data_IF_109919338454
#
_entry.id   IF_109919338454
#
_cell.length_a   1.000
_cell.length_b   1.000
_cell.length_c   1.000
_cell.angle_alpha   90.00
_cell.angle_beta   90.00
_cell.angle_gamma   90.00
#
_symmetry.space_group_name_H-M   'P 1'
#
loop_
_entity.id
_entity.type
_entity.pdbx_description
1 polymer ?
#
# COMPACT_ATOMS: atom_id res chain seq x y z
N UNK A 1 -6.53 17.56 34.28
CA UNK A 1 -7.71 17.74 33.39
C UNK A 1 -6.88 16.79 31.88
N UNK A 2 -7.35 15.39 31.77
CA UNK A 2 -6.87 15.16 30.51
C UNK A 2 -7.47 16.37 29.43
N UNK A 3 -6.06 16.72 28.94
CA UNK A 3 -6.59 17.63 27.58
C UNK A 3 -6.53 16.31 26.46
N UNK A 4 -8.30 16.23 25.98
CA UNK A 4 -8.20 15.70 24.65
C UNK A 4 -7.40 16.56 23.85
N UNK A 5 -6.36 16.32 23.14
CA UNK A 5 -6.32 16.97 21.88
C UNK A 5 -7.21 16.14 20.54
N UNK A 6 -7.59 17.36 19.83
CA UNK A 6 -8.02 17.11 18.44
C UNK A 6 -7.37 17.61 17.27
N UNK A 7 -6.56 16.92 16.77
CA UNK A 7 -5.65 17.04 15.44
C UNK A 7 -6.64 16.09 14.42
N UNK A 8 -6.48 17.09 13.63
CA UNK A 8 -7.50 16.93 11.80
C UNK A 8 -5.75 16.96 10.67
N UNK A 9 -5.75 15.95 10.07
CA UNK A 9 -4.75 16.40 9.08
C UNK A 9 -5.69 16.27 7.50
N UNK A 10 -5.98 16.94 6.67
CA UNK A 10 -6.68 16.91 5.36
C UNK A 10 -5.43 16.77 4.38
N UNK A 11 -6.22 15.72 3.26
CA UNK A 11 -6.71 16.10 2.10
C UNK A 11 -6.98 17.11 0.86
N UNK A 12 -6.48 17.90 0.46
CA UNK A 12 -7.16 18.54 -0.48
C UNK A 12 -6.77 18.61 -2.03
N UNK A 13 -7.08 18.05 -2.88
CA UNK A 13 -7.15 17.96 -4.30
C UNK A 13 -8.01 18.56 -4.99
N UNK A 14 -7.65 19.06 -6.10
CA UNK A 14 -8.54 20.16 -7.39
C UNK A 14 -7.90 20.39 -7.87
N UNK A 15 -8.15 21.61 -9.63
CA UNK A 15 -7.76 21.96 -10.20
C UNK A 15 -8.81 23.25 -10.20
N UNK A 16 -8.01 24.58 -10.88
CA UNK A 16 -8.46 25.35 -11.16
C UNK A 16 -8.47 25.33 -13.01
N UNK A 17 -9.93 25.88 -13.61
CA UNK A 17 -9.48 26.00 -14.69
C UNK A 17 -8.59 26.90 -15.60
N UNK A 18 -7.62 26.37 -16.53
CA UNK A 18 -6.35 26.49 -17.21
C UNK A 18 -5.20 25.87 -16.28
N UNK A 19 -5.23 25.80 -15.00
CA UNK A 19 -3.85 25.76 -14.51
C UNK A 19 -3.86 23.73 -13.89
N UNK A 20 -2.90 23.63 -13.60
CA UNK A 20 -2.89 22.16 -13.49
C UNK A 20 -2.90 21.72 -12.41
N UNK A 21 -3.55 20.48 -11.88
CA UNK A 21 -4.31 19.51 -11.16
C UNK A 21 -3.21 19.88 -9.66
N UNK A 22 -3.47 20.22 -8.55
CA UNK A 22 -2.77 19.67 -7.18
C UNK A 22 -3.55 18.90 -6.33
N UNK A 23 -2.76 18.69 -5.74
CA UNK A 23 -2.80 17.80 -4.19
C UNK A 23 -2.56 18.37 -3.28
N UNK A 24 -2.84 18.54 -1.76
CA UNK A 24 -2.11 19.30 -0.76
C UNK A 24 -2.51 18.13 0.23
N UNK A 25 -1.73 18.56 1.48
CA UNK A 25 -1.53 17.51 2.85
C UNK A 25 -1.92 18.80 3.60
N UNK A 26 -2.64 18.86 4.20
CA UNK A 26 -3.11 20.11 5.42
C UNK A 26 -2.43 19.24 6.77
N UNK A 27 -1.42 20.15 7.45
CA UNK A 27 -1.43 18.89 8.59
C UNK A 27 -2.18 19.89 9.54
N UNK A 28 -2.33 19.34 11.10
CA UNK A 28 -3.25 19.88 12.21
C UNK A 28 -2.66 21.75 12.27
N UNK A 29 -1.36 21.40 12.63
CA UNK A 29 -0.61 22.96 12.73
C UNK A 29 -0.78 23.66 11.41
N UNK A 30 -1.62 23.63 10.35
CA UNK A 30 -1.72 24.74 9.46
C UNK A 30 -0.71 24.91 7.93
N UNK A 31 0.14 24.27 8.09
CA UNK A 31 1.24 24.03 6.84
C UNK A 31 0.79 23.08 5.80
N UNK A 32 0.61 23.45 4.61
CA UNK A 32 0.40 22.44 3.39
C UNK A 32 1.82 22.02 2.98
N UNK A 33 1.69 21.01 2.61
CA UNK A 33 2.64 20.11 1.65
C UNK A 33 2.01 19.69 0.42
N UNK A 34 2.50 20.17 -0.78
CA UNK A 34 2.56 19.79 -1.68
C UNK A 34 2.94 18.35 -2.07
N UNK A 35 2.07 17.52 -3.38
CA UNK A 35 2.66 16.80 -3.95
C UNK A 35 3.30 16.82 -5.01
N UNK A 36 4.37 16.54 -5.30
CA UNK A 36 5.49 16.57 -6.65
C UNK A 36 5.85 15.68 -7.41
N UNK A 37 6.43 16.00 -8.35
CA UNK A 37 7.05 15.01 -9.36
C UNK A 37 7.65 13.90 -8.90
N UNK A 38 8.73 14.00 -7.83
CA UNK A 38 9.09 13.32 -6.92
C UNK A 38 8.66 12.45 -5.78
N UNK A 39 7.45 13.40 -5.32
CA UNK A 39 6.72 12.33 -4.18
C UNK A 39 5.34 12.37 -5.10
N UNK A 40 4.44 11.84 -5.72
CA UNK A 40 3.49 11.77 -6.79
C UNK A 40 2.51 11.48 -5.88
N UNK A 41 2.36 11.01 -4.77
CA UNK A 41 1.10 11.21 -4.15
C UNK A 41 1.26 11.48 -2.62
N UNK A 42 0.23 11.67 -1.98
CA UNK A 42 0.10 12.21 -0.58
C UNK A 42 -1.01 11.09 0.57
N UNK A 43 -0.75 10.71 1.69
CA UNK A 43 -1.39 9.36 2.15
C UNK A 43 -1.59 10.30 3.84
N UNK A 44 -2.85 9.96 3.80
CA UNK A 44 -3.29 10.32 5.68
C UNK A 44 -3.73 9.03 6.40
N UNK A 45 -3.26 9.42 7.81
CA UNK A 45 -4.02 8.12 8.42
C UNK A 45 -2.98 6.88 8.53
N UNK A 46 -3.42 5.80 9.01
CA UNK A 46 -2.47 4.62 8.55
C UNK A 46 -1.73 4.36 7.47
N UNK A 47 0.08 4.62 7.66
CA UNK A 47 0.77 4.28 6.23
C UNK A 47 1.50 3.26 6.07
N UNK A 48 2.10 2.87 7.54
CA UNK A 48 2.79 1.53 7.59
C UNK A 48 2.65 0.46 6.61
N UNK A 49 1.50 0.36 6.26
CA UNK A 49 1.46 -0.90 5.39
C UNK A 49 0.85 -0.83 3.94
N UNK A 50 0.12 0.44 3.20
CA UNK A 50 0.02 1.06 2.40
C UNK A 50 1.07 1.59 1.84
N UNK A 51 1.71 2.51 2.63
CA UNK A 51 2.83 3.25 1.31
C UNK A 51 3.88 2.46 0.90
N UNK A 52 4.41 1.46 1.63
CA UNK A 52 5.51 0.84 0.68
C UNK A 52 5.13 0.25 -0.73
N UNK A 53 3.75 -0.16 -0.61
CA UNK A 53 3.57 -0.35 -1.83
C UNK A 53 3.34 0.67 -3.03
N UNK A 54 2.84 1.87 -2.23
CA UNK A 54 2.68 2.96 -3.08
C UNK A 54 4.30 3.37 -3.50
N UNK A 55 4.90 3.78 -2.57
CA UNK A 55 6.69 4.13 -3.04
C UNK A 55 7.35 3.17 -4.04
N UNK A 56 6.61 2.03 -3.88
CA UNK A 56 7.67 1.34 -4.91
C UNK A 56 6.96 1.15 -6.10
N UNK A 57 5.71 1.63 -6.27
CA UNK A 57 5.06 1.42 -7.50
C UNK A 57 4.71 2.73 -8.14
N UNK A 58 4.54 3.75 -7.79
CA UNK A 58 4.12 4.87 -8.48
C UNK A 58 5.15 6.00 -8.79
N UNK A 59 5.03 6.45 -10.52
CA UNK A 59 6.29 7.04 -10.69
C UNK A 59 5.23 8.16 -11.50
N UNK A 60 5.57 9.47 -11.34
CA UNK A 60 5.13 9.89 -11.87
C UNK A 60 5.00 10.48 -13.32
N UNK A 61 5.81 9.91 -14.30
CA UNK A 61 5.92 10.05 -16.16
C UNK A 61 5.35 8.94 -16.19
N UNK A 62 5.34 7.63 -15.43
CA UNK A 62 5.07 6.27 -15.71
C UNK A 62 3.91 5.36 -15.30
N UNK A 63 3.19 6.22 -14.42
CA UNK A 63 1.90 5.58 -13.66
C UNK A 63 0.96 6.30 -14.34
N UNK A 64 -0.24 5.33 -15.32
CA UNK A 64 -1.31 5.68 -16.22
C UNK A 64 -2.05 5.91 -14.43
N UNK A 65 -3.02 6.68 -14.64
CA UNK A 65 -4.28 6.91 -13.82
C UNK A 65 -4.90 5.43 -13.21
N UNK A 66 -5.47 4.64 -14.48
CA UNK A 66 -5.80 3.32 -13.54
C UNK A 66 -4.89 2.33 -12.89
N UNK A 67 -3.40 2.44 -13.48
CA UNK A 67 -2.83 1.90 -12.37
C UNK A 67 -2.67 2.73 -11.43
N UNK A 68 -2.88 4.22 -10.96
CA UNK A 68 -2.79 4.60 -9.78
C UNK A 68 -3.62 4.36 -8.81
N UNK A 69 -5.03 3.81 -9.78
CA UNK A 69 -6.38 3.31 -8.82
C UNK A 69 -6.12 2.32 -8.23
N UNK A 70 -5.35 1.40 -8.84
CA UNK A 70 -4.75 -0.11 -8.54
C UNK A 70 -3.97 -0.39 -7.16
N UNK A 71 -3.10 0.88 -6.95
CA UNK A 71 -2.16 1.20 -6.50
C UNK A 71 -2.97 1.05 -5.20
N UNK A 72 -3.48 2.43 -5.92
CA UNK A 72 -4.24 2.85 -3.77
C UNK A 72 -5.18 2.11 -3.47
N UNK A 73 -5.88 1.19 -4.29
CA UNK A 73 -6.91 0.19 -3.92
C UNK A 73 -6.16 -1.23 -3.45
N UNK A 74 -5.17 -1.47 -3.55
CA UNK A 74 -4.29 -2.29 -2.86
C UNK A 74 -3.57 -1.85 -1.43
N UNK A 75 -3.29 -0.69 -1.87
CA UNK A 75 -2.29 -0.21 -0.52
C UNK A 75 -3.55 -0.10 0.85
N UNK A 76 -4.66 0.66 0.76
CA UNK A 76 -5.67 -0.06 1.20
C UNK A 76 -6.15 -0.95 1.62
N UNK A 77 -6.73 -1.95 1.03
CA UNK A 77 -6.50 -3.48 1.15
C UNK A 77 -5.39 -3.60 1.96
N UNK A 78 -4.22 -4.25 1.65
CA UNK A 78 -3.03 -3.91 2.66
C UNK A 78 -3.12 -3.60 4.22
N UNK A 79 -3.53 -3.08 4.09
CA UNK A 79 -3.54 -1.94 5.21
C UNK A 79 -4.84 -2.33 6.62
N UNK A 80 -6.06 -2.43 5.80
CA UNK A 80 -7.43 -3.04 6.27
C UNK A 80 -7.05 -4.82 6.87
N UNK A 81 -5.97 -5.30 6.20
CA UNK A 81 -5.33 -6.79 6.40
C UNK A 81 -4.66 -6.99 8.21
N UNK A 82 -4.05 -5.68 8.01
CA UNK A 82 -2.79 -5.57 8.94
C UNK A 82 -3.36 -4.56 10.04
N UNK A 83 -4.28 -3.72 10.60
CA UNK A 83 -4.83 -2.82 11.26
C UNK A 83 -6.52 -2.88 11.39
N UNK A 84 -7.38 -3.05 12.21
CA UNK A 84 -8.69 -3.38 12.50
C UNK A 84 -9.37 -2.13 12.44
N UNK A 85 -8.28 -0.93 12.94
CA UNK A 85 -9.06 0.30 12.89
C UNK A 85 -9.00 1.01 11.06
N UNK A 86 -9.07 -0.04 10.28
CA UNK A 86 -8.96 0.36 8.39
C UNK A 86 -9.50 -0.64 8.45
N UNK A 87 -11.02 -0.28 7.61
CA UNK A 87 -11.99 -0.99 7.33
C UNK A 87 -12.87 -0.57 5.98
N UNK A 88 -14.20 -0.94 5.52
CA UNK A 88 -14.68 -0.74 4.39
C UNK A 88 -15.55 -0.12 5.04
N UNK A 89 -16.21 0.75 4.35
CA UNK A 89 -16.17 0.92 2.83
C UNK A 89 -15.12 1.59 2.27
N UNK A 90 -14.57 1.21 0.91
CA UNK A 90 -13.81 1.95 0.18
C UNK A 90 -14.68 3.18 -0.91
N UNK A 91 -14.27 4.09 -0.40
CA UNK A 91 -14.75 5.10 -1.60
C UNK A 91 -13.37 5.90 -2.66
N UNK A 92 -13.82 5.32 -3.46
CA UNK A 92 -12.64 5.64 -4.70
C UNK A 92 -13.49 6.79 -5.56
N UNK A 93 -12.53 7.75 -5.92
CA UNK A 93 -13.49 8.66 -6.40
C UNK A 93 -11.54 9.16 -7.74
N UNK A 94 -12.05 9.34 -9.09
CA UNK A 94 -11.24 9.49 -9.88
C UNK A 94 -11.48 10.16 -10.92
N UNK A 95 -10.37 11.35 -10.53
CA UNK A 95 -10.49 13.12 -11.39
C UNK A 95 -9.78 12.65 -12.61
N UNK A 96 -9.76 13.14 -13.86
CA UNK A 96 -9.47 13.22 -14.61
C UNK A 96 -8.71 15.14 -15.33
N UNK A 97 -7.77 15.01 -15.78
CA UNK A 97 -7.38 16.79 -15.86
C UNK A 97 -8.49 17.46 -16.73
N UNK A 98 -8.27 18.68 -16.77
CA UNK A 98 -9.34 19.38 -17.27
C UNK A 98 -11.09 19.35 -17.17
N UNK A 99 -11.15 17.85 -16.60
CA UNK A 99 -12.71 17.27 -16.27
C UNK A 99 -13.45 18.53 -15.65
N UNK A 100 -12.40 19.24 -14.48
CA UNK A 100 -13.00 20.35 -13.76
C UNK A 100 -14.77 19.75 -12.70
N UNK A 101 -14.69 18.44 -12.47
CA UNK A 101 -15.97 17.40 -11.68
C UNK A 101 -15.48 16.06 -11.89
N UNK A 102 -16.05 15.08 -10.76
CA UNK A 102 -15.76 13.80 -10.51
C UNK A 102 -16.24 13.16 -11.08
N UNK A 103 -15.87 12.73 -12.24
CA UNK A 103 -17.21 11.86 -13.39
C UNK A 103 -16.80 10.18 -12.73
N UNK A 104 -15.98 10.12 -12.62
CA UNK A 104 -15.94 8.24 -12.00
C UNK A 104 -15.78 8.28 -10.39
N UNK A 105 -16.96 7.52 -10.04
CA UNK A 105 -16.95 7.15 -8.40
C UNK A 105 -17.39 5.92 -8.34
N UNK A 106 -16.55 5.18 -7.32
CA UNK A 106 -16.79 3.36 -6.66
C UNK A 106 -17.02 3.18 -5.19
N UNK A 107 -17.72 2.84 -4.79
CA UNK A 107 -17.84 2.32 -3.27
C UNK A 107 -17.43 0.78 -3.62
N UNK A 108 -16.68 0.01 -2.95
CA UNK A 108 -16.37 -0.85 -2.57
C UNK A 108 -16.95 -1.39 -1.04
N UNK A 109 -18.33 -2.45 -0.79
CA UNK A 109 -18.92 -2.55 0.14
C UNK A 109 -18.46 -3.77 1.08
N UNK A 110 -19.21 -4.75 1.71
CA UNK A 110 -18.86 -6.08 2.22
C UNK A 110 -20.33 -6.76 2.24
N UNK A 111 -19.68 -7.69 1.31
CA UNK A 111 -18.89 -8.79 0.63
C UNK A 111 -18.35 -7.90 -0.72
N UNK A 112 -17.73 -7.59 -1.36
CA UNK A 112 -17.32 -6.75 -2.90
C UNK A 112 -16.56 -7.65 -3.88
N UNK A 113 -17.18 -8.10 -5.10
CA UNK A 113 -16.34 -9.33 -5.62
C UNK A 113 -15.31 -8.89 -6.57
N UNK A 114 -15.57 -8.01 -7.09
CA UNK A 114 -14.64 -6.63 -7.78
C UNK A 114 -12.85 -6.65 -7.02
N UNK A 115 -13.31 -6.29 -5.85
CA UNK A 115 -12.36 -6.06 -4.27
C UNK A 115 -11.55 -7.65 -3.39
N UNK A 116 -12.77 -8.64 -3.98
CA UNK A 116 -11.89 -9.97 -4.06
C UNK A 116 -11.11 -10.20 -4.70
N UNK A 117 -11.40 -10.21 -5.93
CA UNK A 117 -10.88 -10.42 -7.54
C UNK A 117 -9.05 -9.78 -7.56
N UNK A 118 -9.17 -8.70 -6.88
CA UNK A 118 -7.98 -7.82 -7.27
C UNK A 118 -6.77 -8.09 -6.15
N UNK A 119 -7.82 -8.71 -4.95
CA UNK A 119 -6.54 -9.09 -3.72
C UNK A 119 -5.91 -10.38 -3.87
N UNK A 120 -7.14 -11.59 -4.47
CA UNK A 120 -6.75 -12.54 -4.99
C UNK A 120 -5.88 -12.78 -6.21
N UNK A 121 -5.67 -12.07 -7.00
CA UNK A 121 -4.89 -11.77 -7.91
C UNK A 121 -3.44 -10.94 -7.64
N UNK A 122 -3.52 -10.01 -6.70
CA UNK A 122 -2.27 -9.63 -5.94
C UNK A 122 -1.86 -10.18 -5.13
N UNK A 123 -2.12 -11.22 -4.43
CA UNK A 123 -1.79 -12.32 -3.81
C UNK A 123 -1.10 -13.16 -4.30
N UNK A 124 -1.63 -13.56 -5.58
CA UNK A 124 -1.04 -14.68 -6.33
C UNK A 124 -0.16 -14.36 -6.97
N UNK A 125 0.15 -12.84 -7.89
CA UNK A 125 1.23 -12.84 -8.38
C UNK A 125 2.27 -12.40 -7.61
N UNK A 126 2.29 -11.69 -5.96
CA UNK A 126 3.36 -11.26 -5.18
C UNK A 126 3.76 -12.82 -5.13
N UNK A 127 3.14 -14.28 -4.59
CA UNK A 127 3.78 -15.32 -4.44
C UNK A 127 4.48 -15.77 -5.41
N UNK A 128 3.87 -15.57 -7.15
CA UNK A 128 4.73 -15.65 -8.28
C UNK A 128 6.08 -15.08 -7.95
N UNK A 129 6.25 -13.52 -7.78
CA UNK A 129 7.38 -13.21 -7.60
C UNK A 129 8.53 -13.25 -6.81
N UNK A 130 8.11 -13.69 -5.56
CA UNK A 130 8.85 -14.09 -4.69
C UNK A 130 9.65 -15.34 -5.54
N UNK A 131 9.05 -16.78 -5.79
CA UNK A 131 9.84 -17.35 -6.17
C UNK A 131 10.35 -17.22 -7.68
N UNK A 132 10.47 -16.21 -8.26
CA UNK A 132 11.21 -15.82 -9.21
C UNK A 132 12.26 -14.99 -8.67
N UNK A 133 12.49 -14.43 -7.59
CA UNK A 133 13.88 -13.80 -7.18
C UNK A 133 14.72 -15.02 -6.99
N UNK A 134 16.37 -14.12 -7.17
CA UNK A 134 17.48 -15.13 -7.23
C UNK A 134 17.72 -15.79 -5.91
N UNK A 135 18.19 -17.19 -5.75
CA UNK A 135 18.30 -17.31 -4.17
C UNK A 135 19.47 -16.68 -3.03
N UNK A 136 19.32 -16.78 -2.53
CA UNK A 136 20.30 -16.17 -1.37
C UNK A 136 21.14 -16.90 -1.08
N UNK A 137 22.56 -16.51 -1.25
CA UNK A 137 23.90 -16.88 -1.40
C UNK A 137 24.42 -16.75 0.65
N UNK A 138 24.25 -17.90 0.98
CA UNK A 138 25.10 -17.55 2.38
C UNK A 138 26.75 -17.97 2.94
N UNK A 139 27.16 -17.37 3.79
CA UNK A 139 28.12 -17.81 3.74
C UNK A 139 28.57 -19.11 4.64
N UNK A 140 29.50 -19.53 4.34
CA UNK A 140 29.89 -20.58 5.28
C UNK A 140 30.13 -20.49 6.87
N UNK A 141 29.58 -21.36 7.24
CA UNK A 141 29.57 -21.56 8.51
C UNK A 141 30.11 -21.19 9.65
N UNK A 142 30.62 -20.03 10.14
CA UNK A 142 31.92 -19.31 10.71
C UNK A 142 32.37 -20.66 11.99
N UNK A 143 31.68 -21.48 12.53
CA UNK A 143 31.58 -22.90 13.01
C UNK A 143 32.23 -23.68 12.33
N UNK A 144 32.09 -24.17 11.45
CA UNK A 144 32.75 -25.04 10.66
C UNK A 144 34.37 -25.18 10.47
N UNK A 145 34.91 -23.64 10.66
CA UNK A 145 36.50 -23.64 10.60
C UNK A 145 37.34 -24.12 12.42
N UNK A 146 36.34 -24.35 13.86
CA UNK A 146 36.37 -24.73 14.64
C UNK A 146 35.49 -25.49 15.27
N UNK A 147 36.05 -26.79 14.91
CA UNK A 147 35.47 -28.50 15.82
C UNK A 147 34.02 -28.47 15.59
N UNK A 148 33.94 -29.62 14.89
CA UNK A 148 33.07 -30.72 15.35
C UNK A 148 31.90 -30.71 16.18
N UNK A 149 31.50 -30.07 15.91
CA UNK A 149 30.18 -30.15 16.86
C UNK A 149 28.69 -29.52 16.37
N UNK A 150 27.76 -30.78 15.27
CA UNK A 150 26.89 -30.83 14.64
C UNK A 150 25.75 -31.18 15.96
N UNK A 151 25.48 -30.64 16.23
CA UNK A 151 24.44 -30.22 16.82
C UNK A 151 23.06 -29.53 16.04
N UNK A 152 22.52 -30.08 14.79
CA UNK A 152 21.44 -29.52 14.50
C UNK A 152 20.40 -30.13 14.99
N UNK A 153 19.74 -29.25 15.53
CA UNK A 153 18.03 -29.65 16.57
C UNK A 153 17.65 -29.77 15.10
N UNK A 154 16.89 -31.12 14.92
CA UNK A 154 16.13 -31.56 13.73
C UNK A 154 14.80 -30.80 13.81
N UNK A 155 14.69 -29.57 13.23
CA UNK A 155 13.38 -29.10 13.60
C UNK A 155 12.38 -29.45 12.74
N UNK A 156 11.21 -30.08 13.40
CA UNK A 156 10.29 -31.03 13.01
C UNK A 156 9.60 -30.22 11.81
N UNK A 157 9.67 -30.64 10.56
CA UNK A 157 8.90 -30.29 9.59
C UNK A 157 7.38 -30.35 9.97
N UNK A 158 6.78 -28.99 9.89
CA UNK A 158 4.93 -28.40 10.08
C UNK A 158 4.68 -29.14 8.87
N UNK A 159 4.26 -30.20 9.33
CA UNK A 159 3.18 -30.73 7.62
C UNK A 159 2.15 -29.72 7.96
N UNK A 160 1.82 -28.85 6.81
CA UNK A 160 1.11 -28.00 6.79
C UNK A 160 -0.39 -28.94 6.00
N UNK A 161 -1.60 -29.10 6.96
CA UNK A 161 -2.99 -29.42 6.18
C UNK A 161 -2.97 -29.21 4.98
N UNK A 162 -3.32 -30.30 3.92
CA UNK A 162 -3.86 -30.12 2.54
C UNK A 162 -5.28 -30.11 2.91
N UNK A 163 -5.83 -28.52 2.56
CA UNK A 163 -6.74 -28.88 2.42
C UNK A 163 -7.95 -29.38 1.18
N UNK A 164 -8.85 -30.37 1.92
CA UNK A 164 -9.41 -30.80 1.04
C UNK A 164 -10.75 -29.83 0.77
#
# INVERSE_FOLDING_TARGET
RDSISFSVNFLLGGQIADEAPQVYMVYAQGNPLRATRSSPFLQIGESKYGRPILDRGIRYAETTLEQAVKYAVISIDSTMRSNVAVGPPIDLLVYANDDLRVRRYRRFGVPDAELSEIRSSWERELRRAIVSLPDITFAPDPLDEHHGITHFVDVPKIDLPTGS
#
